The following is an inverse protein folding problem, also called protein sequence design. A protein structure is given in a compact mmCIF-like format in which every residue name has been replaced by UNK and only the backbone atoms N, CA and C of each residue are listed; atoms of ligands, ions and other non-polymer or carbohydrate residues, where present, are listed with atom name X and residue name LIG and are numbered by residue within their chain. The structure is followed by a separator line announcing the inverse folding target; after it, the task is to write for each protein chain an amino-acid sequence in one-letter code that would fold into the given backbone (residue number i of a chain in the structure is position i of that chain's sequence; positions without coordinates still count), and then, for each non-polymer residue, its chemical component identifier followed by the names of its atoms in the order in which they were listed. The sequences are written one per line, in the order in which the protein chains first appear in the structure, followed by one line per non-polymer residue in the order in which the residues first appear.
data_IF_630187056453
#
_entry.id   IF_630187056453
#
_cell.length_a   1.000
_cell.length_b   1.000
_cell.length_c   1.000
_cell.angle_alpha   90.00
_cell.angle_beta   90.00
_cell.angle_gamma   90.00
#
_symmetry.space_group_name_H-M   'P 1'
#
loop_
_entity.id
_entity.type
_entity.pdbx_description
1 polymer ?
#
# COMPACT_ATOMS: atom_id res chain seq x y z
N UNK A 1 20.59 -62.22 -46.42
CA UNK A 1 19.58 -62.07 -45.87
C UNK A 1 19.43 -61.47 -44.96
N UNK A 2 19.39 -60.12 -44.34
CA UNK A 2 18.92 -59.04 -43.43
C UNK A 2 17.88 -58.68 -42.67
N UNK A 3 17.68 -60.02 -41.06
CA UNK A 3 16.67 -59.42 -40.25
C UNK A 3 16.89 -58.17 -39.38
N UNK A 4 16.59 -57.27 -39.83
CA UNK A 4 16.25 -56.32 -38.34
C UNK A 4 15.17 -56.06 -37.40
N UNK A 5 15.55 -56.39 -36.69
CA UNK A 5 15.28 -56.18 -35.10
C UNK A 5 14.87 -54.87 -34.96
N UNK A 6 13.68 -54.31 -35.41
CA UNK A 6 13.15 -52.85 -34.77
C UNK A 6 12.61 -52.76 -33.09
N UNK A 7 13.62 -52.33 -32.33
CA UNK A 7 13.22 -52.30 -31.22
C UNK A 7 11.87 -51.25 -31.40
N UNK A 8 10.80 -51.23 -30.07
CA UNK A 8 9.52 -50.73 -30.38
C UNK A 8 9.98 -49.95 -28.73
N UNK A 9 10.66 -48.53 -28.97
CA UNK A 9 10.48 -47.87 -27.61
C UNK A 9 9.29 -47.42 -27.20
N UNK A 10 8.22 -47.75 -26.20
CA UNK A 10 6.95 -47.11 -26.10
C UNK A 10 7.11 -45.76 -25.35
N UNK A 11 7.34 -44.43 -26.02
CA UNK A 11 7.16 -43.67 -25.57
C UNK A 11 6.21 -43.07 -24.53
N UNK A 12 6.08 -43.40 -23.34
CA UNK A 12 4.94 -42.86 -22.32
C UNK A 12 5.29 -41.09 -22.19
N UNK A 13 4.47 -40.73 -23.14
CA UNK A 13 4.30 -38.73 -22.84
C UNK A 13 3.88 -38.84 -21.24
N UNK A 14 4.34 -38.40 -20.47
CA UNK A 14 3.98 -37.67 -18.66
C UNK A 14 3.71 -36.76 -19.10
N UNK A 15 2.23 -36.31 -19.00
CA UNK A 15 2.26 -34.61 -19.08
C UNK A 15 2.55 -33.82 -17.51
N UNK A 16 3.48 -33.29 -18.14
CA UNK A 16 4.01 -32.13 -17.53
C UNK A 16 2.99 -31.06 -16.81
N UNK A 17 2.20 -31.31 -15.88
CA UNK A 17 1.74 -30.31 -14.81
C UNK A 17 2.42 -29.46 -14.55
N UNK A 18 2.44 -28.80 -15.63
CA UNK A 18 2.94 -26.92 -14.97
C UNK A 18 2.23 -26.36 -13.89
N UNK A 19 2.20 -26.62 -12.43
CA UNK A 19 1.64 -25.49 -12.13
C UNK A 19 1.41 -24.71 -12.63
N UNK A 20 0.07 -23.49 -12.64
CA UNK A 20 -0.38 -22.72 -12.93
C UNK A 20 0.15 -21.55 -11.14
N UNK A 21 0.85 -21.14 -11.70
CA UNK A 21 1.73 -20.10 -10.53
C UNK A 21 0.24 -18.83 -10.93
N UNK A 22 -0.70 -18.80 -9.44
CA UNK A 22 -1.43 -17.72 -9.17
C UNK A 22 -0.69 -16.75 -8.93
N UNK A 23 -0.49 -15.88 -9.94
CA UNK A 23 0.17 -14.49 -9.43
C UNK A 23 -0.47 -13.70 -8.37
N UNK A 24 -0.64 -13.55 -7.11
CA UNK A 24 -1.48 -12.82 -6.29
C UNK A 24 -1.67 -11.38 -6.96
N UNK A 25 -2.60 -10.74 -7.42
CA UNK A 25 -2.68 -9.49 -7.42
C UNK A 25 -2.62 -8.70 -6.18
N UNK A 26 -1.52 -8.09 -5.84
CA UNK A 26 -1.85 -7.12 -4.81
C UNK A 26 -2.76 -5.86 -4.87
N UNK A 27 -3.76 -6.11 -4.87
CA UNK A 27 -4.74 -5.06 -4.40
C UNK A 27 -4.25 -3.70 -3.63
N UNK A 28 -3.96 -2.33 -4.00
CA UNK A 28 -3.52 -1.52 -3.54
C UNK A 28 -4.57 -1.16 -2.49
N UNK A 29 -4.30 -0.97 -0.90
CA UNK A 29 -5.33 -0.44 -0.25
C UNK A 29 -6.33 0.30 -0.57
N UNK A 30 -7.58 0.78 -0.30
CA UNK A 30 -8.00 1.67 -0.67
C UNK A 30 -7.18 2.93 0.42
N UNK A 31 -7.03 2.70 1.42
CA UNK A 31 -6.59 4.54 1.90
C UNK A 31 -5.05 4.62 1.13
N UNK A 32 -4.33 3.63 0.69
CA UNK A 32 -3.05 4.23 0.40
C UNK A 32 -2.78 5.45 -0.53
N UNK A 33 -4.24 5.91 -1.09
CA UNK A 33 -4.12 6.88 -1.72
C UNK A 33 -4.22 8.42 -1.17
N UNK A 34 -4.61 8.61 -0.02
CA UNK A 34 -4.87 8.88 1.40
C UNK A 34 -3.18 9.59 2.27
N UNK A 35 -2.68 8.29 2.07
CA UNK A 35 -1.86 7.55 3.12
C UNK A 35 0.00 8.95 2.04
N UNK A 36 -0.66 8.65 0.71
CA UNK A 36 0.36 9.41 0.36
C UNK A 36 0.31 11.01 0.09
N UNK A 37 -0.96 11.72 0.53
CA UNK A 37 -1.44 12.58 0.65
C UNK A 37 -0.91 13.32 1.89
N UNK A 38 -1.32 12.53 3.05
CA UNK A 38 -0.94 12.89 4.25
C UNK A 38 0.43 13.03 4.23
N UNK A 39 1.42 11.91 3.64
CA UNK A 39 3.02 12.51 3.68
C UNK A 39 3.85 13.68 2.97
N UNK A 40 2.80 13.80 1.57
CA UNK A 40 3.16 14.97 1.00
C UNK A 40 2.94 16.48 1.76
N UNK A 41 1.88 16.61 2.31
CA UNK A 41 1.53 17.24 3.29
C UNK A 41 2.35 17.92 4.21
N UNK A 42 2.40 16.75 5.16
CA UNK A 42 3.62 16.60 6.11
C UNK A 42 4.43 17.34 5.58
N UNK A 43 5.65 16.95 4.47
CA UNK A 43 6.59 17.40 3.42
C UNK A 43 6.82 18.89 3.28
N UNK A 44 5.39 19.08 2.73
CA UNK A 44 5.25 20.54 2.66
C UNK A 44 5.41 21.01 4.01
N UNK A 45 4.58 21.10 5.22
CA UNK A 45 4.57 21.57 6.55
C UNK A 45 5.94 21.64 6.96
N UNK A 46 6.72 20.73 7.14
CA UNK A 46 8.13 20.09 8.02
C UNK A 46 8.59 19.73 6.80
N UNK A 47 9.36 20.86 6.06
CA UNK A 47 10.26 20.65 4.98
C UNK A 47 11.80 19.92 5.23
N UNK A 48 11.90 20.12 6.50
CA UNK A 48 13.87 20.09 7.15
C UNK A 48 13.37 18.70 8.45
N UNK A 49 12.40 18.00 8.51
CA UNK A 49 12.52 17.21 9.46
C UNK A 49 12.14 15.93 8.37
N UNK A 50 12.68 14.90 8.90
CA UNK A 50 12.48 13.31 8.09
C UNK A 50 11.47 12.59 8.47
N UNK A 51 10.64 11.68 8.00
CA UNK A 51 9.60 10.93 8.16
C UNK A 51 10.18 9.90 8.30
N UNK A 52 10.31 9.27 9.47
CA UNK A 52 10.82 8.07 9.90
C UNK A 52 10.09 6.95 10.08
N UNK A 53 8.83 6.87 10.25
CA UNK A 53 7.38 5.80 10.13
C UNK A 53 6.18 6.31 10.02
N UNK A 54 5.21 5.88 9.70
CA UNK A 54 4.11 6.51 9.06
C UNK A 54 3.16 5.15 9.91
N UNK A 55 1.94 5.15 10.46
CA UNK A 55 0.77 4.95 10.92
C UNK A 55 -0.79 5.01 10.25
N UNK A 56 -1.17 3.92 9.86
CA UNK A 56 -2.41 4.06 9.33
C UNK A 56 -3.41 3.98 10.43
N UNK A 57 -4.49 4.82 11.34
CA UNK A 57 -5.04 4.75 12.51
C UNK A 57 -6.69 4.56 12.31
N UNK A 58 -6.57 4.10 10.94
CA UNK A 58 -8.35 3.82 10.45
C UNK A 58 -9.03 5.18 9.88
N UNK A 59 -10.34 5.13 9.77
CA UNK A 59 -11.33 6.00 8.95
C UNK A 59 -12.47 5.96 9.66
N UNK A 60 -13.41 7.25 9.90
CA UNK A 60 -14.54 7.76 10.33
C UNK A 60 -14.91 7.85 9.56
N UNK A 61 -16.90 7.49 9.10
CA UNK A 61 -17.48 8.18 8.22
C UNK A 61 -18.97 8.95 8.65
N UNK A 62 -18.85 10.18 8.39
CA UNK A 62 -19.62 10.85 9.02
C UNK A 62 -20.52 11.72 7.31
N UNK A 63 -21.86 11.01 7.53
CA UNK A 63 -22.55 11.46 7.02
C UNK A 63 -22.65 11.08 4.94
N UNK A 64 -21.73 12.19 4.82
CA UNK A 64 -21.83 11.94 3.55
C UNK A 64 -20.27 11.61 3.17
N UNK A 65 -19.19 12.38 4.21
CA UNK A 65 -17.98 12.20 4.00
C UNK A 65 -17.15 11.32 4.91
N UNK A 66 -15.95 10.97 4.72
CA UNK A 66 -14.97 9.79 5.35
C UNK A 66 -13.52 10.72 5.68
N UNK A 67 -13.02 10.42 6.92
CA UNK A 67 -12.08 11.24 7.42
C UNK A 67 -11.04 9.84 7.50
N UNK A 68 -10.20 9.90 7.03
CA UNK A 68 -9.08 8.80 6.67
C UNK A 68 -7.94 9.71 7.85
N UNK A 69 -7.40 9.09 9.12
CA UNK A 69 -6.58 8.81 10.16
C UNK A 69 -5.17 8.38 10.15
N UNK A 70 -3.91 9.46 10.04
CA UNK A 70 -2.74 9.00 10.06
C UNK A 70 -1.88 9.78 11.17
N UNK A 71 -1.00 8.87 11.73
CA UNK A 71 0.25 9.40 12.24
C UNK A 71 1.60 9.26 12.38
N UNK A 72 2.57 9.96 11.55
CA UNK A 72 3.20 10.73 11.09
C UNK A 72 4.69 10.44 12.17
N UNK A 73 5.62 9.86 12.22
CA UNK A 73 7.14 10.16 13.00
C UNK A 73 7.89 10.91 12.42
N UNK A 74 8.08 12.40 12.96
CA UNK A 74 8.94 13.01 12.46
C UNK A 74 10.47 13.42 12.97
N UNK A 75 11.39 12.83 12.49
CA UNK A 75 12.95 13.32 12.93
C UNK A 75 13.19 14.52 12.69
N UNK A 76 14.13 15.59 13.66
CA UNK A 76 15.27 16.18 13.20
C UNK A 76 16.09 16.55 14.22
N UNK A 77 17.34 17.00 13.65
CA UNK A 77 18.31 16.72 15.03
C UNK A 77 18.69 16.77 16.49
N UNK A 78 17.21 17.32 16.55
CA UNK A 78 17.18 17.98 18.21
C UNK A 78 15.77 17.27 18.87
N UNK A 79 15.02 16.55 17.90
CA UNK A 79 13.53 16.70 18.43
C UNK A 79 13.37 15.26 17.51
N UNK A 80 11.91 14.61 18.01
CA UNK A 80 11.36 13.85 17.43
C UNK A 80 9.90 13.75 18.00
N UNK A 81 9.17 13.87 17.15
CA UNK A 81 7.32 13.95 17.53
C UNK A 81 6.74 13.46 15.99
N UNK A 82 5.47 13.16 16.72
CA UNK A 82 4.24 12.71 15.70
C UNK A 82 3.43 13.69 14.96
N UNK A 83 3.28 13.81 14.15
CA UNK A 83 1.77 14.23 13.21
C UNK A 83 0.64 13.90 12.96
N UNK A 84 -0.20 13.87 13.95
CA UNK A 84 -1.33 13.49 13.58
C UNK A 84 -2.29 14.12 12.11
N UNK A 85 -2.42 13.39 11.17
CA UNK A 85 -3.12 13.86 9.98
C UNK A 85 -4.65 13.42 9.37
N UNK A 86 -5.47 14.26 9.81
CA UNK A 86 -7.16 13.95 9.26
C UNK A 86 -7.42 14.57 7.63
N UNK A 87 -7.77 13.88 6.78
CA UNK A 87 -7.72 13.94 5.48
C UNK A 87 -9.55 13.67 5.36
N UNK A 88 -10.35 14.56 5.31
CA UNK A 88 -11.62 14.27 5.37
C UNK A 88 -11.73 14.83 3.38
N UNK A 89 -12.86 14.22 3.16
CA UNK A 89 -13.07 14.03 1.89
C UNK A 89 -14.83 13.29 1.51
N UNK A 90 -15.61 13.48 0.53
CA UNK A 90 -16.48 13.09 -0.20
C UNK A 90 -16.35 11.74 -0.42
N UNK A 91 -17.31 10.79 0.02
CA UNK A 91 -16.92 9.60 0.18
C UNK A 91 -17.27 8.72 -1.56
N UNK A 92 -18.80 9.61 -2.44
CA UNK A 92 -19.13 9.25 -3.28
C UNK A 92 -17.97 9.79 -4.19
N UNK A 93 -17.58 10.77 -4.38
CA UNK A 93 -16.08 12.11 -5.49
C UNK A 93 -14.85 11.86 -4.86
N UNK A 94 -14.72 11.29 -3.67
CA UNK A 94 -13.04 11.69 -3.14
C UNK A 94 -12.60 12.80 -3.65
N UNK A 95 -13.43 13.91 -3.32
CA UNK A 95 -13.06 15.27 -3.37
C UNK A 95 -12.35 15.63 -1.94
N UNK A 96 -11.37 16.22 -1.63
CA UNK A 96 -10.74 16.85 -0.45
C UNK A 96 -11.39 17.43 0.19
N UNK A 97 -12.29 18.15 1.12
CA UNK A 97 -12.74 18.83 1.70
C UNK A 97 -11.76 19.46 2.97
N UNK A 98 -11.27 18.93 3.57
CA UNK A 98 -10.04 19.52 4.63
C UNK A 98 -8.96 18.66 4.96
N UNK A 99 -8.20 18.87 5.20
CA UNK A 99 -6.86 18.13 5.74
C UNK A 99 -6.09 19.26 7.12
N UNK A 100 -6.22 18.07 8.05
CA UNK A 100 -5.68 19.16 9.31
C UNK A 100 -4.38 18.55 9.50
N UNK A 101 -3.35 18.86 10.30
CA UNK A 101 -2.54 18.23 11.06
C UNK A 101 -2.28 19.04 12.38
N UNK A 102 -2.13 18.44 13.13
CA UNK A 102 -1.60 18.21 14.72
C UNK A 102 -0.07 17.45 15.06
N UNK A 103 0.26 18.59 15.62
CA UNK A 103 1.67 17.99 16.29
C UNK A 103 1.70 16.89 17.36
N UNK A 104 1.74 16.11 17.75
CA UNK A 104 1.96 15.62 19.14
C UNK A 104 3.61 15.14 19.89
N UNK A 105 3.43 14.95 20.85
CA UNK A 105 4.43 14.70 21.55
C UNK A 105 4.63 12.76 21.53
N UNK A 106 5.94 12.47 21.36
CA UNK A 106 5.94 10.92 21.29
C UNK A 106 5.07 10.22 22.25
#
# INVERSE_FOLDING_TARGET
MKKVYVMLGLLFAVPLHIPEMVLAQQETPAYAKWGKLAVEEVKGKYPHAKIVDYLHEGKEVHGASTIEKFKLWLKQPDKEFGVHVRISYLTSTQEVEKIELQESQS
#
